data_IF_449695735571
#
_entry.id   IF_449695735571
#
_cell.length_a   1.000
_cell.length_b   1.000
_cell.length_c   1.000
_cell.angle_alpha   90.00
_cell.angle_beta   90.00
_cell.angle_gamma   90.00
#
_symmetry.space_group_name_H-M   'P 1'
#
loop_
_entity.id
_entity.type
_entity.pdbx_description
1 polymer ?
#
# COMPACT_ATOMS: atom_id res chain seq x y z
N UNK A 1 41.28 18.25 21.50
CA UNK A 1 42.05 17.87 22.52
C UNK A 1 42.84 19.34 23.36
N UNK A 2 41.81 20.06 23.24
CA UNK A 2 42.47 21.38 24.31
C UNK A 2 41.59 21.72 25.48
N UNK A 3 40.86 20.61 25.79
CA UNK A 3 40.00 21.28 27.25
C UNK A 3 40.40 20.54 28.72
N UNK A 4 41.28 18.91 28.21
CA UNK A 4 41.20 18.25 29.42
C UNK A 4 43.25 18.55 29.68
N UNK A 5 44.05 19.41 29.08
CA UNK A 5 45.51 19.97 29.38
C UNK A 5 45.18 21.50 30.12
N UNK A 6 44.23 22.15 29.81
CA UNK A 6 44.04 23.35 30.54
C UNK A 6 43.88 23.49 32.11
N UNK A 7 42.70 22.37 32.10
CA UNK A 7 42.15 22.15 33.28
C UNK A 7 43.02 21.20 34.59
N UNK A 8 43.63 20.59 33.93
CA UNK A 8 44.72 19.61 34.59
C UNK A 8 45.95 20.90 35.47
N UNK A 9 46.52 21.79 34.34
CA UNK A 9 47.41 22.78 34.93
C UNK A 9 46.72 23.41 35.83
N UNK A 10 45.44 23.95 36.05
CA UNK A 10 44.72 24.50 37.36
C UNK A 10 44.23 23.75 38.43
N UNK A 11 43.91 22.61 37.97
CA UNK A 11 43.20 21.86 39.29
C UNK A 11 44.38 21.30 40.16
N UNK A 12 45.28 20.64 39.13
CA UNK A 12 46.47 20.46 40.09
C UNK A 12 47.25 20.83 41.16
N UNK A 13 48.03 22.21 41.22
CA UNK A 13 48.21 23.27 41.72
C UNK A 13 47.20 23.63 43.19
N UNK A 14 45.97 23.64 42.96
CA UNK A 14 45.04 23.70 43.74
C UNK A 14 44.56 22.64 44.74
N UNK A 15 45.11 21.65 44.40
CA UNK A 15 44.86 20.07 45.18
C UNK A 15 45.84 19.97 45.47
N UNK A 16 47.53 20.49 45.40
CA UNK A 16 48.65 20.24 46.01
C UNK A 16 48.89 21.67 46.97
N UNK A 17 47.73 22.54 47.10
CA UNK A 17 47.55 23.79 48.11
C UNK A 17 46.62 23.25 49.26
N UNK A 18 45.61 22.66 48.68
CA UNK A 18 44.60 22.65 49.54
C UNK A 18 43.65 21.30 49.62
N UNK A 19 44.01 20.06 49.79
CA UNK A 19 43.94 18.12 49.44
C UNK A 19 42.44 17.82 49.80
N UNK A 20 41.87 18.94 50.35
CA UNK A 20 39.79 19.21 50.43
C UNK A 20 39.25 19.47 49.87
N UNK A 21 39.53 20.08 48.56
CA UNK A 21 39.07 21.14 47.21
C UNK A 21 39.04 19.60 46.39
N UNK A 22 39.89 18.51 46.49
CA UNK A 22 39.77 17.43 45.69
C UNK A 22 38.00 16.59 45.78
N UNK A 23 37.42 16.48 46.83
CA UNK A 23 35.92 15.64 46.34
C UNK A 23 34.97 17.27 45.74
N UNK A 24 35.23 18.21 45.80
CA UNK A 24 34.60 19.22 45.19
C UNK A 24 35.05 19.11 44.25
N UNK A 25 35.97 19.34 43.37
CA UNK A 25 36.11 19.74 42.10
C UNK A 25 35.93 18.43 41.42
N UNK A 26 35.87 17.04 42.12
CA UNK A 26 35.79 15.43 41.53
C UNK A 26 34.02 16.08 41.36
N UNK A 27 32.98 16.28 42.41
CA UNK A 27 32.15 16.28 42.34
C UNK A 27 31.17 17.13 40.88
N UNK A 28 31.98 18.51 40.59
CA UNK A 28 31.88 19.10 39.81
C UNK A 28 32.11 18.62 38.66
N UNK A 29 33.59 18.27 38.32
CA UNK A 29 34.02 17.53 37.18
C UNK A 29 32.76 16.37 36.55
N UNK A 30 32.11 15.58 37.70
CA UNK A 30 31.22 14.25 37.47
C UNK A 30 29.87 15.20 36.46
N UNK A 31 28.89 16.56 37.56
CA UNK A 31 28.28 17.13 37.00
C UNK A 31 28.82 17.44 35.62
N UNK A 32 29.14 17.95 35.56
CA UNK A 32 29.70 18.42 33.86
C UNK A 32 29.73 17.26 32.84
N UNK A 33 30.48 16.11 33.25
CA UNK A 33 30.02 15.13 32.31
C UNK A 33 29.09 14.43 32.15
N UNK A 34 28.59 14.14 33.26
CA UNK A 34 26.68 13.60 33.04
C UNK A 34 25.84 14.25 32.34
N UNK A 35 26.26 15.92 32.37
CA UNK A 35 25.67 16.93 31.82
C UNK A 35 25.90 16.95 30.38
N UNK A 36 26.74 17.31 30.30
CA UNK A 36 27.35 16.94 28.91
C UNK A 36 27.40 15.73 28.04
N UNK A 37 27.21 14.18 28.49
CA UNK A 37 26.54 12.91 28.02
C UNK A 37 24.76 13.13 27.94
N UNK A 38 24.46 13.43 28.74
CA UNK A 38 22.95 13.64 28.92
C UNK A 38 22.28 14.61 27.56
N UNK A 39 23.36 15.79 27.27
CA UNK A 39 22.92 16.83 26.21
C UNK A 39 23.05 15.73 25.00
N UNK A 40 24.04 15.26 24.88
CA UNK A 40 24.45 14.66 23.74
C UNK A 40 23.36 13.27 23.33
N UNK A 41 22.82 12.53 23.95
CA UNK A 41 22.34 11.51 24.39
C UNK A 41 20.59 12.47 23.74
N UNK A 42 20.34 13.57 24.16
CA UNK A 42 18.86 14.57 23.57
C UNK A 42 19.23 14.49 22.75
N UNK A 43 20.43 14.78 22.04
CA UNK A 43 20.52 15.68 20.14
C UNK A 43 20.10 13.24 19.68
N UNK A 44 21.01 12.68 20.37
CA UNK A 44 20.76 11.17 19.25
C UNK A 44 19.72 11.47 19.22
N UNK A 45 18.81 11.57 20.19
CA UNK A 45 17.48 10.99 20.01
C UNK A 45 16.52 11.41 19.51
N UNK A 46 16.37 13.08 19.96
CA UNK A 46 15.55 13.74 18.43
C UNK A 46 16.05 13.84 17.01
N UNK A 47 17.22 13.25 16.92
CA UNK A 47 17.46 13.06 15.17
C UNK A 47 17.23 11.78 15.13
N UNK A 48 17.22 10.93 15.97
CA UNK A 48 16.71 9.52 15.96
C UNK A 48 15.04 9.39 15.51
N UNK A 49 14.24 10.34 15.91
CA UNK A 49 13.37 10.37 16.05
C UNK A 49 12.97 11.35 14.48
N UNK A 50 13.62 12.43 14.39
CA UNK A 50 13.43 12.77 12.90
C UNK A 50 13.77 11.96 11.60
N UNK A 51 14.92 11.41 11.99
CA UNK A 51 14.72 10.15 10.67
C UNK A 51 13.48 9.27 10.61
N UNK A 52 12.74 8.74 11.11
CA UNK A 52 11.82 7.86 11.30
C UNK A 52 10.79 9.47 10.36
N UNK A 53 10.29 10.09 10.98
CA UNK A 53 9.35 10.82 10.10
C UNK A 53 9.52 11.57 8.90
N UNK A 54 10.77 11.88 8.94
CA UNK A 54 11.36 12.42 7.20
C UNK A 54 11.07 11.05 6.10
N UNK A 55 11.32 9.90 6.72
CA UNK A 55 10.98 8.88 5.90
C UNK A 55 10.17 8.12 5.53
N UNK A 56 9.04 8.45 6.23
CA UNK A 56 7.67 8.04 6.42
C UNK A 56 6.86 8.49 5.60
N UNK A 57 7.32 10.26 5.73
CA UNK A 57 6.73 11.66 4.71
C UNK A 57 6.72 11.08 3.31
N UNK A 58 8.58 11.01 3.07
CA UNK A 58 8.67 10.35 1.83
C UNK A 58 8.45 9.26 1.20
N UNK A 59 8.03 8.20 2.03
CA UNK A 59 7.30 7.16 1.21
C UNK A 59 6.16 7.37 1.03
N UNK A 60 5.48 7.92 2.07
CA UNK A 60 3.54 8.44 1.95
C UNK A 60 3.91 9.33 0.23
N UNK A 61 4.24 10.59 0.26
CA UNK A 61 4.40 11.12 -1.07
C UNK A 61 4.80 10.11 -2.15
N UNK A 62 5.89 9.42 -2.14
CA UNK A 62 6.24 8.53 -3.30
C UNK A 62 5.11 7.54 -3.96
N UNK A 63 5.00 7.05 -2.87
CA UNK A 63 3.42 6.12 -3.10
C UNK A 63 2.13 7.06 -3.76
N UNK A 64 2.24 8.41 -3.05
CA UNK A 64 0.58 9.15 -3.85
C UNK A 64 1.48 9.58 -5.06
N UNK A 65 2.32 9.64 -5.53
CA UNK A 65 3.04 9.90 -6.69
C UNK A 65 2.88 8.99 -8.10
N UNK A 66 2.98 7.79 -7.27
CA UNK A 66 3.29 6.20 -8.17
C UNK A 66 1.57 6.07 -8.40
N UNK A 67 1.05 6.32 -7.67
CA UNK A 67 -0.20 5.86 -7.61
C UNK A 67 -1.44 7.09 -8.42
N UNK A 68 -1.43 7.94 -8.36
CA UNK A 68 -1.31 9.32 -9.30
C UNK A 68 -1.48 9.07 -10.75
N UNK A 69 0.38 8.76 -11.38
CA UNK A 69 0.45 8.14 -12.36
C UNK A 69 -0.24 6.73 -12.78
N UNK A 70 -0.30 5.89 -12.54
CA UNK A 70 -0.89 4.51 -12.34
C UNK A 70 -2.60 4.82 -12.72
N UNK A 71 -2.67 5.63 -12.01
CA UNK A 71 -4.40 6.09 -12.39
C UNK A 71 -4.59 6.45 -13.47
N UNK A 72 -3.76 7.31 -14.18
CA UNK A 72 -3.63 8.14 -15.29
C UNK A 72 -3.50 7.15 -16.12
N UNK A 73 -2.43 6.52 -16.41
CA UNK A 73 -2.38 5.31 -17.43
C UNK A 73 -3.87 4.40 -17.64
N UNK A 74 -4.28 4.53 -16.07
CA UNK A 74 -5.22 3.06 -16.61
C UNK A 74 -6.49 4.43 -17.15
N UNK A 75 -6.58 5.41 -16.81
CA UNK A 75 -7.49 6.34 -17.58
C UNK A 75 -7.34 6.48 -18.86
N UNK A 76 -6.12 6.52 -19.57
CA UNK A 76 -5.99 6.37 -20.69
C UNK A 76 -6.04 5.49 -21.04
N UNK A 77 -5.83 4.63 -21.17
CA UNK A 77 -6.29 2.53 -21.30
C UNK A 77 -7.68 2.55 -21.45
N UNK A 78 -8.75 3.33 -20.48
CA UNK A 78 -9.95 3.59 -20.62
C UNK A 78 -10.32 4.29 -22.52
N UNK A 79 -10.34 5.31 -22.28
CA UNK A 79 -10.13 6.14 -23.08
C UNK A 79 -9.64 5.44 -25.05
N UNK A 80 -8.85 4.25 -24.74
CA UNK A 80 -8.70 3.93 -25.73
C UNK A 80 -9.29 2.45 -26.15
N UNK A 81 -9.88 2.18 -25.26
CA UNK A 81 -11.13 1.12 -25.44
C UNK A 81 -11.95 1.34 -25.61
N UNK A 82 -12.99 3.13 -25.23
CA UNK A 82 -14.35 3.29 -25.09
C UNK A 82 -14.36 3.55 -26.87
N UNK A 83 -15.18 2.97 -27.59
CA UNK A 83 -14.64 3.11 -28.96
C UNK A 83 -16.52 4.61 -29.46
N UNK A 84 -17.27 4.53 -27.98
CA UNK A 84 -18.82 5.41 -28.24
C UNK A 84 -18.02 6.64 -27.61
N UNK A 85 -17.02 6.43 -26.84
CA UNK A 85 -17.05 7.90 -25.73
C UNK A 85 -17.75 8.28 -24.99
N UNK A 86 -18.67 7.30 -24.53
CA UNK A 86 -19.70 6.83 -23.43
C UNK A 86 -19.10 7.33 -21.75
N UNK A 87 -17.43 7.68 -22.09
CA UNK A 87 -17.04 7.67 -20.34
C UNK A 87 -17.17 6.10 -19.86
N UNK A 88 -17.68 5.51 -20.27
CA UNK A 88 -18.00 3.99 -19.37
C UNK A 88 -17.34 2.66 -20.60
N UNK A 89 -17.05 1.63 -19.92
CA UNK A 89 -16.74 0.60 -20.73
C UNK A 89 -17.89 -0.54 -20.38
N UNK A 90 -18.47 -0.83 -21.85
CA UNK A 90 -19.17 -1.88 -21.88
C UNK A 90 -18.67 -3.66 -21.55
N UNK A 91 -19.39 -4.13 -21.23
CA UNK A 91 -18.37 -5.95 -21.37
C UNK A 91 -17.74 -6.04 -23.20
N UNK A 92 -18.75 -5.73 -24.04
CA UNK A 92 -18.25 -5.78 -25.20
C UNK A 92 -17.24 -4.90 -25.29
N UNK A 93 -17.27 -4.04 -25.33
CA UNK A 93 -15.72 -2.77 -25.61
C UNK A 93 -14.36 -3.72 -24.71
N UNK A 94 -14.69 -4.45 -23.32
CA UNK A 94 -13.45 -4.94 -22.70
C UNK A 94 -13.06 -6.31 -23.39
N UNK A 95 -14.16 -6.88 -23.85
CA UNK A 95 -13.77 -8.16 -24.32
C UNK A 95 -12.90 -7.40 -25.93
N UNK A 96 -13.51 -6.59 -26.67
CA UNK A 96 -13.02 -6.47 -27.68
C UNK A 96 -11.48 -5.60 -27.52
N UNK A 97 -11.26 -4.94 -26.75
CA UNK A 97 -10.14 -4.51 -25.46
C UNK A 97 -9.03 -5.38 -25.16
N UNK A 98 -9.46 -6.56 -24.93
CA UNK A 98 -8.37 -7.63 -24.36
C UNK A 98 -7.97 -8.14 -26.24
N UNK A 99 -8.77 -8.13 -27.18
CA UNK A 99 -8.82 -8.99 -28.45
C UNK A 99 -7.81 -7.86 -29.37
N UNK A 100 -8.17 -6.31 -29.30
CA UNK A 100 -7.28 -5.46 -30.20
C UNK A 100 -6.08 -4.47 -29.79
N UNK A 101 -6.64 -4.21 -28.13
CA UNK A 101 -5.12 -3.60 -27.15
C UNK A 101 -4.33 -4.01 -26.76
N UNK A 102 -3.06 -4.31 -26.60
CA UNK A 102 -2.07 -5.23 -26.22
C UNK A 102 -1.73 -4.85 -24.66
N UNK A 103 -1.90 -3.49 -24.73
CA UNK A 103 -1.44 -2.51 -23.24
C UNK A 103 -2.34 -3.52 -22.55
N UNK A 104 -3.92 -3.52 -22.56
CA UNK A 104 -4.86 -4.20 -21.69
C UNK A 104 -4.90 -5.23 -21.65
N UNK A 105 -4.46 -6.23 -22.43
CA UNK A 105 -4.35 -7.53 -22.55
C UNK A 105 -2.96 -7.82 -21.52
N UNK A 106 -1.87 -7.31 -21.50
CA UNK A 106 -0.64 -7.61 -20.86
C UNK A 106 -0.78 -7.02 -19.45
N UNK A 107 -1.94 -6.42 -19.75
CA UNK A 107 -2.28 -5.57 -18.08
C UNK A 107 -2.96 -6.45 -17.06
N UNK A 108 -4.45 -7.31 -18.47
CA UNK A 108 -5.08 -8.28 -17.71
C UNK A 108 -3.90 -9.95 -17.47
N UNK A 109 -2.98 -10.09 -18.50
CA UNK A 109 -2.11 -11.12 -17.72
C UNK A 109 -1.30 -11.44 -16.91
N UNK A 110 -0.82 -9.99 -16.69
CA UNK A 110 -0.29 -9.90 -15.40
C UNK A 110 -1.03 -10.21 -13.86
N UNK A 111 -2.03 -9.98 -14.27
CA UNK A 111 -3.62 -10.26 -12.77
C UNK A 111 -3.52 -11.87 -12.82
N UNK A 112 -3.08 -12.59 -13.77
CA UNK A 112 -3.73 -13.96 -14.61
C UNK A 112 -5.06 -14.00 -14.66
N UNK A 113 -5.69 -12.93 -15.62
CA UNK A 113 -6.76 -13.03 -15.92
C UNK A 113 -6.80 -13.20 -17.13
N UNK A 114 -7.95 -15.05 -18.08
CA UNK A 114 -7.85 -14.98 -19.34
C UNK A 114 -9.00 -14.34 -19.92
N UNK A 115 -9.31 -14.26 -21.30
CA UNK A 115 -10.69 -13.81 -21.89
C UNK A 115 -11.81 -14.58 -21.48
N UNK A 116 -11.90 -15.91 -21.00
CA UNK A 116 -12.94 -16.15 -20.74
C UNK A 116 -13.57 -15.68 -19.10
N UNK A 117 -12.32 -15.35 -18.41
CA UNK A 117 -12.62 -14.68 -17.11
C UNK A 117 -13.24 -13.05 -17.05
N UNK A 118 -13.07 -12.68 -18.15
CA UNK A 118 -13.41 -11.55 -18.58
C UNK A 118 -14.60 -11.04 -17.85
N UNK A 119 -15.65 -12.00 -18.20
CA UNK A 119 -16.87 -11.84 -18.03
C UNK A 119 -16.93 -11.92 -16.40
N UNK A 120 -16.03 -12.41 -15.56
CA UNK A 120 -16.24 -12.32 -13.78
C UNK A 120 -15.78 -11.50 -13.66
N UNK A 121 -14.48 -10.87 -14.25
CA UNK A 121 -13.60 -9.71 -14.00
C UNK A 121 -14.75 -8.14 -14.18
N UNK A 122 -15.46 -8.15 -15.61
CA UNK A 122 -16.66 -7.33 -15.67
C UNK A 122 -17.44 -7.02 -14.67
N UNK A 123 -18.23 -8.17 -14.02
CA UNK A 123 -19.11 -8.03 -12.81
C UNK A 123 -18.56 -7.81 -11.42
N UNK A 124 -17.17 -8.04 -11.26
CA UNK A 124 -16.36 -7.29 -9.77
C UNK A 124 -15.72 -5.94 -9.88
N UNK A 125 -15.86 -5.70 -11.62
CA UNK A 125 -15.97 -3.64 -11.07
C UNK A 125 -16.87 -2.91 -11.87
N UNK A 126 -17.91 -3.52 -11.87
CA UNK A 126 -19.41 -2.96 -12.45
C UNK A 126 -19.82 -3.56 -10.66
N UNK A 127 -19.81 -2.44 -9.56
CA UNK A 127 -19.91 -2.71 -8.13
C UNK A 127 -21.50 -2.16 -8.09
N UNK A 128 -22.16 -1.26 -8.70
CA UNK A 128 -23.21 -0.51 -9.11
C UNK A 128 -24.10 -1.45 -9.93
N UNK A 129 -24.22 -2.54 -10.46
CA UNK A 129 -25.04 -3.83 -11.06
C UNK A 129 -25.20 -2.60 -12.34
N UNK A 130 -24.54 -1.71 -12.78
CA UNK A 130 -25.26 -0.39 -14.14
C UNK A 130 -25.19 -1.35 -15.27
N UNK A 131 -24.37 -2.78 -15.98
CA UNK A 131 -24.19 -3.00 -17.07
C UNK A 131 -23.19 -2.39 -17.79
N UNK A 132 -22.15 -1.81 -16.82
CA UNK A 132 -21.47 -0.74 -17.82
C UNK A 132 -20.68 -0.16 -16.60
N UNK A 133 -18.81 -0.25 -16.88
CA UNK A 133 -17.50 0.02 -16.29
C UNK A 133 -17.19 1.74 -16.32
N UNK A 134 -17.24 2.44 -15.55
CA UNK A 134 -17.19 4.15 -15.24
C UNK A 134 -15.82 3.60 -15.16
N UNK A 135 -14.62 4.83 -16.30
CA UNK A 135 -13.41 5.37 -15.67
C UNK A 135 -13.07 5.01 -14.24
N UNK A 136 -13.85 5.73 -13.31
CA UNK A 136 -13.99 5.58 -12.40
C UNK A 136 -13.90 4.31 -11.51
N UNK A 137 -14.68 3.71 -11.47
CA UNK A 137 -15.22 2.34 -10.91
C UNK A 137 -13.59 1.36 -11.53
N UNK A 138 -13.45 1.18 -12.92
CA UNK A 138 -11.89 0.75 -13.90
C UNK A 138 -10.89 1.14 -13.01
N UNK A 139 -10.77 2.75 -12.49
CA UNK A 139 -9.38 3.53 -12.28
C UNK A 139 -9.18 2.90 -10.54
N UNK A 140 -10.63 2.53 -10.07
CA UNK A 140 -10.49 2.66 -8.51
C UNK A 140 -10.38 0.84 -8.27
N UNK A 141 -11.27 0.34 -9.12
CA UNK A 141 -11.08 -1.15 -8.60
C UNK A 141 -9.70 -2.00 -9.29
N UNK A 142 -9.65 -1.26 -10.46
CA UNK A 142 -8.41 -1.89 -10.95
C UNK A 142 -7.11 -1.31 -10.41
N UNK A 143 -7.16 -0.28 -10.23
CA UNK A 143 -5.84 -0.04 -9.06
C UNK A 143 -5.79 -0.86 -7.90
N UNK A 144 -6.79 -0.52 -7.22
CA UNK A 144 -7.00 -1.59 -5.82
C UNK A 144 -6.24 -3.29 -5.83
N UNK A 145 -6.50 -3.73 -7.19
CA UNK A 145 -6.02 -5.22 -7.46
C UNK A 145 -4.48 -4.98 -7.89
N UNK A 146 -3.82 -3.54 -8.25
CA UNK A 146 -2.75 -3.87 -8.99
C UNK A 146 -1.63 -3.46 -7.21
N UNK A 147 -2.45 -2.49 -6.62
CA UNK A 147 -1.93 -2.46 -5.23
C UNK A 147 -2.35 -3.47 -4.23
N UNK A 148 -3.24 -4.54 -4.26
CA UNK A 148 -3.22 -5.49 -3.42
C UNK A 148 -2.19 -6.84 -3.80
N UNK A 149 -1.87 -7.40 -2.58
CA UNK A 149 -0.53 -8.45 -2.76
C UNK A 149 -1.15 -9.82 -3.55
N UNK A 150 -0.71 -10.17 -4.38
CA UNK A 150 -1.03 -11.46 -5.28
C UNK A 150 -1.21 -12.15 -4.94
N UNK A 151 -1.12 -12.78 -3.26
CA UNK A 151 -1.88 -13.75 -2.58
C UNK A 151 -3.16 -13.20 -1.95
N UNK A 152 -3.64 -12.29 -1.69
CA UNK A 152 -4.94 -12.11 -1.33
C UNK A 152 -5.65 -12.03 -2.80
N UNK A 153 -5.10 -11.74 -4.15
CA UNK A 153 -5.82 -11.84 -5.33
C UNK A 153 -6.18 -13.22 -5.84
N UNK A 154 -5.35 -14.39 -5.27
CA UNK A 154 -5.78 -15.50 -5.24
C UNK A 154 -6.84 -16.16 -4.52
N UNK A 155 -6.67 -15.58 -3.07
CA UNK A 155 -7.50 -15.63 -1.95
C UNK A 155 -9.04 -15.18 -2.34
N UNK A 156 -9.06 -14.11 -3.49
CA UNK A 156 -10.59 -13.30 -3.59
C UNK A 156 -11.42 -14.09 -4.83
N UNK A 157 -10.31 -14.32 -5.43
CA UNK A 157 -10.73 -15.53 -6.74
C UNK A 157 -11.34 -16.64 -6.44
N UNK A 158 -10.37 -17.43 -5.67
CA UNK A 158 -11.41 -18.71 -4.92
C UNK A 158 -12.31 -18.75 -4.50
N UNK A 159 -12.74 -17.75 -3.80
CA UNK A 159 -14.08 -17.12 -2.88
C UNK A 159 -15.09 -16.71 -3.85
N UNK A 160 -14.50 -16.02 -4.95
CA UNK A 160 -15.69 -15.69 -5.77
C UNK A 160 -16.12 -17.33 -6.92
N UNK A 161 -15.25 -18.23 -7.13
CA UNK A 161 -15.48 -19.55 -7.77
C UNK A 161 -15.87 -20.44 -6.87
N UNK A 162 -16.16 -20.39 -5.15
CA UNK A 162 -16.49 -20.62 -4.26
C UNK A 162 -18.13 -20.72 -4.26
N UNK A 163 -18.30 -19.42 -3.96
CA UNK A 163 -19.97 -19.04 -4.08
C UNK A 163 -20.54 -19.39 -5.68
N UNK A 164 -19.82 -20.04 -6.47
CA UNK A 164 -20.17 -20.80 -8.03
C UNK A 164 -20.45 -21.96 -7.79
N UNK A 165 -19.87 -22.33 -6.70
CA UNK A 165 -20.15 -24.38 -6.87
C UNK A 165 -21.31 -24.32 -5.74
N UNK A 166 -21.64 -23.01 -4.47
CA UNK A 166 -22.56 -23.00 -3.64
C UNK A 166 -24.07 -22.57 -4.86
N UNK A 167 -24.07 -22.28 -5.47
CA UNK A 167 -25.26 -21.24 -6.24
C UNK A 167 -25.41 -22.14 -7.16
N UNK A 168 -25.20 -23.27 -7.85
CA UNK A 168 -25.59 -24.40 -8.64
C UNK A 168 -25.94 -25.81 -8.49
N UNK A 169 -25.85 -25.95 -7.03
CA UNK A 169 -26.93 -27.13 -6.52
C UNK A 169 -28.10 -26.84 -6.15
N UNK A 170 -28.91 -26.14 -6.42
CA UNK A 170 -30.26 -26.09 -6.15
C UNK A 170 -31.11 -25.87 -6.93
N UNK A 171 -31.09 -25.76 -8.10
CA UNK A 171 -32.26 -25.29 -9.73
C UNK A 171 -31.83 -26.19 -10.71
N UNK A 172 -31.57 -27.94 -10.38
CA UNK A 172 -31.65 -28.55 -11.12
C UNK A 172 -33.00 -30.23 -10.94
N UNK A 173 -33.87 -29.44 -10.42
CA UNK A 173 -34.84 -30.68 -9.75
C UNK A 173 -36.65 -30.05 -9.47
N UNK A 174 -36.94 -29.25 -10.44
CA UNK A 174 -38.48 -29.72 -10.69
C UNK A 174 -38.99 -28.89 -12.39
N UNK A 175 -39.00 -29.81 -13.15
CA UNK A 175 -40.17 -30.18 -13.95
C UNK A 175 -40.13 -31.50 -14.47
N UNK A 176 -41.62 -31.52 -14.51
CA UNK A 176 -42.85 -32.56 -15.11
C UNK A 176 -42.94 -33.94 -14.19
N UNK A 177 -43.60 -33.88 -13.32
CA UNK A 177 -44.60 -35.63 -13.83
C UNK A 177 -46.39 -35.07 -13.10
N UNK A 178 -47.05 -34.76 -13.75
CA UNK A 178 -48.50 -35.33 -13.47
C UNK A 178 -49.51 -34.58 -14.34
N UNK A 179 -49.90 -35.68 -15.40
CA UNK A 179 -51.49 -35.59 -16.28
C UNK A 179 -51.48 -36.92 -16.30
N UNK A 180 -52.45 -37.32 -15.20
CA UNK A 180 -53.32 -38.79 -15.56
C UNK A 180 -53.50 -39.61 -14.46
N UNK A 181 -55.05 -39.50 -14.37
CA UNK A 181 -55.39 -40.51 -13.19
C UNK A 181 -56.64 -40.01 -12.24
N UNK A 182 -57.92 -39.76 -12.72
CA UNK A 182 -58.96 -40.17 -12.16
C UNK A 182 -59.79 -40.55 -11.11
N UNK A 183 -60.47 -39.36 -11.15
CA UNK A 183 -62.19 -39.46 -10.81
C UNK A 183 -63.24 -39.30 -11.46
#
# INVERSE_FOLDING_TARGET
>A
MVMGDAWGAISLPLIEAAPWTFPVLFVMMMTVSLGAMNLILAVIVERAAQGRDKDQERKIKQKEEERSKNMIDLAVLCATMDEDNSGSLSLVEMLQGYDRNEEFRKLMQVMDIKRDDMQTIFRVLDSDDSGEVSYFEFCQHLGSFLERDPVVMHSLVKRGSRFRKLGVSDFGGVGLVRKAGGA
#
